data_IF_165754842706
#
_entry.id   IF_165754842706
#
_cell.length_a   1.000
_cell.length_b   1.000
_cell.length_c   1.000
_cell.angle_alpha   90.00
_cell.angle_beta   90.00
_cell.angle_gamma   90.00
#
_symmetry.space_group_name_H-M   'P 1'
#
loop_
_entity.id
_entity.type
_entity.pdbx_description
1 polymer ?
#
# COMPACT_ATOMS: atom_id res chain seq x y z
N UNK A 1 20.28 6.22 10.16
CA UNK A 1 20.83 5.58 8.96
C UNK A 1 19.58 5.21 8.17
N UNK A 2 19.48 5.98 7.05
CA UNK A 2 17.99 5.06 6.05
C UNK A 2 18.60 3.34 5.75
N UNK A 3 18.15 2.42 5.90
CA UNK A 3 18.34 1.14 5.59
C UNK A 3 18.09 0.93 4.36
N UNK A 4 19.23 0.55 3.67
CA UNK A 4 18.78 -0.40 2.14
C UNK A 4 17.81 -1.10 1.79
N UNK A 5 17.90 -1.72 0.74
CA UNK A 5 16.18 -2.44 0.17
C UNK A 5 16.82 -4.05 1.05
N UNK A 6 17.74 -4.56 0.69
CA UNK A 6 18.57 -6.19 1.65
C UNK A 6 17.98 -5.67 2.71
N UNK A 7 18.54 -4.78 3.32
CA UNK A 7 18.70 -4.62 5.35
C UNK A 7 16.77 -5.09 5.78
N UNK A 8 15.96 -4.22 4.85
CA UNK A 8 14.66 -4.22 5.53
C UNK A 8 13.98 -5.79 4.99
N UNK A 9 14.49 -6.36 4.28
CA UNK A 9 13.68 -7.65 3.71
C UNK A 9 14.66 -8.92 4.99
N UNK A 10 15.91 -8.44 5.49
CA UNK A 10 16.11 -8.59 6.68
C UNK A 10 15.72 -8.68 7.83
N UNK A 11 15.52 -7.38 7.84
CA UNK A 11 14.84 -6.72 9.41
C UNK A 11 13.17 -7.99 9.55
N UNK A 12 12.82 -7.92 8.42
CA UNK A 12 11.30 -8.45 8.20
C UNK A 12 11.61 -9.79 8.22
N UNK A 13 12.79 -10.90 8.01
CA UNK A 13 12.88 -12.19 7.88
C UNK A 13 12.83 -12.27 9.47
N UNK A 14 13.83 -11.19 10.30
CA UNK A 14 14.24 -11.66 12.06
C UNK A 14 12.73 -11.33 12.57
N UNK A 15 11.83 -10.48 11.73
CA UNK A 15 11.05 -9.95 12.93
C UNK A 15 10.21 -11.41 12.80
N UNK A 16 9.82 -11.99 11.44
CA UNK A 16 9.05 -13.32 11.11
C UNK A 16 9.72 -14.22 12.10
N UNK A 17 11.37 -14.65 12.21
CA UNK A 17 11.52 -15.79 12.88
C UNK A 17 11.33 -15.49 14.01
N UNK A 18 11.08 -14.56 14.90
CA UNK A 18 10.58 -14.17 16.43
C UNK A 18 9.31 -14.38 16.33
N UNK A 19 8.21 -14.08 15.15
CA UNK A 19 6.98 -14.64 15.30
C UNK A 19 6.72 -16.17 15.13
N UNK A 20 7.85 -16.94 14.56
CA UNK A 20 7.31 -18.13 13.98
C UNK A 20 7.56 -18.90 15.41
N UNK A 21 8.60 -18.38 16.12
CA UNK A 21 8.69 -19.14 17.49
C UNK A 21 7.49 -19.32 18.59
N UNK A 22 6.85 -18.31 18.56
CA UNK A 22 5.88 -17.80 19.37
C UNK A 22 4.66 -18.32 18.94
N UNK A 23 4.26 -18.28 17.37
CA UNK A 23 2.77 -18.91 16.98
C UNK A 23 2.81 -20.07 15.71
N UNK A 24 4.41 -20.42 15.58
CA UNK A 24 4.85 -21.78 14.79
C UNK A 24 4.85 -21.05 13.59
N UNK A 25 5.89 -22.29 12.80
CA UNK A 25 5.88 -22.05 10.91
C UNK A 25 4.93 -21.62 10.57
N UNK A 26 3.52 -21.71 10.88
CA UNK A 26 2.42 -21.52 10.02
C UNK A 26 2.24 -19.98 9.58
N UNK A 27 3.44 -19.10 9.74
CA UNK A 27 3.17 -17.85 9.67
C UNK A 27 3.82 -17.94 8.42
N UNK A 28 3.47 -17.54 7.09
CA UNK A 28 4.59 -17.63 5.89
C UNK A 28 5.70 -16.02 5.97
N UNK A 29 6.82 -16.42 5.55
CA UNK A 29 7.74 -15.83 5.16
C UNK A 29 7.69 -14.49 4.70
N UNK A 30 8.05 -13.12 5.50
CA UNK A 30 8.11 -12.20 4.31
C UNK A 30 9.10 -12.30 3.55
N UNK A 31 8.45 -11.98 2.00
CA UNK A 31 9.48 -12.05 0.92
C UNK A 31 8.22 -12.99 -0.28
N UNK A 32 7.10 -13.74 0.07
CA UNK A 32 6.40 -13.58 -0.80
C UNK A 32 5.23 -13.27 -1.34
N UNK A 33 4.71 -13.40 -2.42
CA UNK A 33 3.70 -12.22 -3.13
C UNK A 33 2.49 -12.86 -2.59
N UNK A 34 1.42 -12.19 -2.23
CA UNK A 34 -0.12 -12.74 -1.69
C UNK A 34 -1.02 -12.03 -3.37
N UNK A 35 -1.63 -13.15 -4.13
CA UNK A 35 -2.63 -12.34 -4.97
C UNK A 35 -4.18 -12.13 -4.43
N UNK A 36 -4.48 -11.25 -4.33
CA UNK A 36 -6.01 -10.49 -3.24
C UNK A 36 -6.82 -9.94 -4.57
N UNK A 37 -8.20 -10.02 -4.24
CA UNK A 37 -8.78 -8.98 -5.09
C UNK A 37 -8.42 -7.74 -4.70
N UNK A 38 -8.70 -7.19 -5.64
CA UNK A 38 -7.71 -5.28 -5.13
C UNK A 38 -9.04 -4.38 -4.56
N UNK A 39 -10.89 -5.07 -4.97
CA UNK A 39 -11.82 -4.94 -4.23
C UNK A 39 -11.87 -4.98 -2.83
N UNK A 40 -11.32 -6.28 -2.29
CA UNK A 40 -10.88 -6.68 -0.88
C UNK A 40 -10.23 -5.89 0.19
N UNK A 41 -9.53 -4.92 -0.48
CA UNK A 41 -9.01 -3.67 0.43
C UNK A 41 -9.59 -2.27 0.51
N UNK A 42 -10.44 -2.64 2.08
CA UNK A 42 -11.65 -1.14 2.05
C UNK A 42 -10.97 -0.45 2.78
N UNK A 43 -10.31 -1.08 3.74
CA UNK A 43 -9.88 0.11 5.04
C UNK A 43 -7.81 0.57 4.80
N UNK A 44 -7.70 1.60 5.58
CA UNK A 44 -6.38 1.87 5.80
C UNK A 44 -6.14 1.24 7.09
N UNK A 45 -4.99 0.76 7.05
CA UNK A 45 -4.39 0.81 8.48
C UNK A 45 -3.24 1.60 9.19
N UNK A 46 -3.96 3.09 9.85
CA UNK A 46 -3.40 3.84 10.27
C UNK A 46 -2.39 3.53 11.05
N UNK A 47 -2.28 2.43 11.53
CA UNK A 47 -1.20 2.00 12.55
C UNK A 47 0.22 2.44 12.43
N UNK A 48 0.74 1.84 10.79
CA UNK A 48 2.13 2.30 10.59
C UNK A 48 2.64 3.74 9.96
N UNK A 49 1.72 4.53 10.27
CA UNK A 49 1.93 5.98 10.01
C UNK A 49 2.56 6.69 11.66
N UNK A 50 1.99 5.51 12.33
CA UNK A 50 2.55 6.11 14.05
C UNK A 50 3.69 5.39 13.91
N UNK A 51 3.82 3.98 14.03
CA UNK A 51 5.42 3.30 14.09
C UNK A 51 6.44 3.94 12.70
N UNK A 52 5.67 4.29 11.74
CA UNK A 52 6.95 5.24 10.54
C UNK A 52 7.27 6.35 11.37
N UNK A 53 6.75 7.53 12.35
CA UNK A 53 6.90 8.68 13.05
C UNK A 53 7.87 8.14 14.30
N UNK A 54 7.50 6.93 14.83
CA UNK A 54 8.69 6.78 15.90
C UNK A 54 9.79 6.06 15.41
N UNK A 55 10.04 5.08 14.65
CA UNK A 55 11.02 4.24 13.94
C UNK A 55 11.81 4.85 13.04
N UNK A 56 11.08 5.84 12.22
CA UNK A 56 11.85 6.23 10.76
C UNK A 56 11.69 5.55 9.61
N UNK A 57 10.83 4.50 9.69
CA UNK A 57 10.54 3.60 8.49
C UNK A 57 9.08 3.27 8.18
N UNK A 58 8.71 3.13 7.19
CA UNK A 58 6.97 2.83 6.56
C UNK A 58 7.28 0.93 6.45
N UNK A 59 8.30 0.35 6.73
CA UNK A 59 8.55 -0.73 6.87
C UNK A 59 9.09 -1.94 7.80
N UNK A 60 8.92 -0.53 8.94
CA UNK A 60 9.57 -1.25 10.65
C UNK A 60 8.72 -2.73 11.00
N UNK A 61 7.21 -2.34 10.72
CA UNK A 61 6.41 -3.35 10.98
C UNK A 61 6.20 -4.52 9.95
N UNK A 62 7.16 -5.06 9.00
CA UNK A 62 6.86 -5.76 8.31
C UNK A 62 7.78 -7.07 8.86
N UNK A 63 6.94 -7.97 8.40
CA UNK A 63 7.09 -9.69 9.26
C UNK A 63 6.67 -9.92 10.67
N UNK A 64 6.14 -8.71 11.40
CA UNK A 64 5.48 -8.92 12.65
C UNK A 64 3.81 -9.28 12.88
N UNK A 65 4.05 -9.98 14.15
CA UNK A 65 2.60 -10.59 14.49
C UNK A 65 2.68 -9.23 15.95
N UNK A 66 1.26 -8.54 15.75
CA UNK A 66 0.75 -7.26 16.64
C UNK A 66 -0.77 -7.79 16.96
N UNK A 67 -0.31 -7.76 18.32
CA UNK A 67 -1.46 -7.67 19.11
C UNK A 67 -2.19 -6.56 19.13
N UNK A 68 -3.67 -6.25 20.14
CA UNK A 68 -4.21 -4.94 20.51
C UNK A 68 -5.50 -4.51 19.70
N UNK A 69 -5.93 -3.44 19.41
CA UNK A 69 -6.58 -3.21 18.62
C UNK A 69 -6.58 -2.21 17.33
N UNK A 70 -5.00 -2.46 16.65
CA UNK A 70 -4.96 -1.21 15.62
C UNK A 70 -5.77 -1.74 14.39
N UNK A 71 -6.39 -2.77 14.17
CA UNK A 71 -7.01 -2.86 13.07
C UNK A 71 -8.88 -2.84 13.13
N UNK A 72 -8.82 -2.05 14.42
CA UNK A 72 -10.52 -1.79 14.15
C UNK A 72 -10.81 -0.84 14.13
N UNK A 73 -9.74 0.54 13.75
CA UNK A 73 -10.22 1.94 13.15
C UNK A 73 -10.44 1.48 11.66
N UNK A 74 -11.25 1.14 11.24
CA UNK A 74 -11.65 0.76 10.30
C UNK A 74 -13.03 2.54 9.83
N UNK A 75 -12.60 3.17 10.27
CA UNK A 75 -13.84 4.22 9.98
C UNK A 75 -13.64 5.16 9.29
N UNK A 76 -11.86 5.44 8.78
CA UNK A 76 -11.77 6.08 7.20
C UNK A 76 -11.85 5.32 6.06
N UNK A 77 -12.81 5.92 5.52
CA UNK A 77 -12.99 4.99 4.13
C UNK A 77 -11.71 5.24 3.61
N UNK A 78 -10.79 4.68 3.18
CA UNK A 78 -9.79 4.73 2.41
C UNK A 78 -9.52 5.66 1.61
N UNK A 79 -8.18 6.14 2.22
CA UNK A 79 -8.07 7.77 0.43
C UNK A 79 -8.04 7.17 -1.13
N UNK A 80 -8.02 6.15 -1.12
CA UNK A 80 -8.49 5.13 -2.74
C UNK A 80 -10.05 5.83 -2.78
N UNK A 81 -11.14 5.70 -2.27
CA UNK A 81 -12.34 5.93 -2.46
C UNK A 81 -12.07 7.23 -3.53
N UNK A 82 -11.77 8.22 -3.17
CA UNK A 82 -11.37 9.98 -3.43
C UNK A 82 -10.20 9.26 -5.11
N UNK A 83 -9.51 9.14 -4.59
CA UNK A 83 -8.17 8.77 -5.55
C UNK A 83 -8.81 7.92 -7.01
N UNK A 84 -9.82 6.94 -6.76
CA UNK A 84 -10.61 6.26 -7.27
C UNK A 84 -11.50 7.36 -8.06
N UNK A 85 -12.20 7.79 -7.55
CA UNK A 85 -13.12 8.97 -8.27
C UNK A 85 -12.39 10.06 -9.24
N UNK A 86 -11.02 10.61 -8.77
CA UNK A 86 -10.17 11.05 -9.23
C UNK A 86 -10.03 10.52 -10.76
N UNK A 87 -9.36 9.56 -10.33
CA UNK A 87 -8.63 8.45 -11.76
C UNK A 87 -10.03 7.91 -12.46
N UNK A 88 -11.43 8.00 -12.17
CA UNK A 88 -12.29 7.92 -13.60
C UNK A 88 -12.92 9.10 -13.80
N UNK A 89 -12.91 10.60 -13.34
CA UNK A 89 -12.76 11.50 -13.72
C UNK A 89 -11.40 11.88 -15.26
N UNK A 90 -10.37 11.64 -14.67
CA UNK A 90 -9.41 11.60 -15.75
C UNK A 90 -10.07 10.76 -16.85
N UNK A 91 -10.01 9.42 -16.86
CA UNK A 91 -9.87 8.33 -17.73
C UNK A 91 -10.90 7.77 -18.26
N UNK A 92 -12.23 7.97 -17.50
CA UNK A 92 -13.51 7.68 -18.43
C UNK A 92 -14.25 8.85 -18.56
N UNK A 93 -14.03 10.16 -17.76
CA UNK A 93 -14.87 11.71 -18.03
C UNK A 93 -13.95 12.14 -19.60
N UNK A 94 -12.13 11.99 -19.15
CA UNK A 94 -11.48 12.87 -20.27
C UNK A 94 -10.99 14.04 -19.53
N UNK A 95 -11.68 14.47 -18.19
CA UNK A 95 -10.47 15.56 -17.86
C UNK A 95 -9.52 15.41 -17.48
N UNK A 96 -8.94 17.01 -17.63
CA UNK A 96 -7.09 16.75 -16.86
C UNK A 96 -7.04 17.18 -16.22
N UNK A 97 -5.78 16.52 -15.24
CA UNK A 97 -5.79 16.60 -14.16
C UNK A 97 -5.43 18.24 -13.19
N UNK A 98 -5.15 19.28 -14.27
CA UNK A 98 -5.55 20.78 -14.21
C UNK A 98 -6.97 20.96 -13.39
N UNK A 99 -7.90 19.98 -13.54
CA UNK A 99 -9.54 20.19 -14.00
C UNK A 99 -10.34 19.44 -12.61
N UNK A 100 -9.05 18.21 -12.54
CA UNK A 100 -9.37 17.63 -10.82
C UNK A 100 -9.70 18.16 -9.71
N UNK A 101 -10.20 17.87 -8.80
CA UNK A 101 -10.36 18.08 -7.55
C UNK A 101 -9.00 17.77 -6.52
N UNK A 102 -8.64 16.86 -6.70
CA UNK A 102 -6.93 16.11 -6.44
C UNK A 102 -6.23 16.82 -6.56
N UNK A 103 -6.02 17.45 -7.78
CA UNK A 103 -4.93 18.30 -8.61
C UNK A 103 -4.60 19.59 -7.83
N UNK A 104 -5.61 19.98 -7.77
CA UNK A 104 -5.91 21.99 -7.07
C UNK A 104 -6.16 21.40 -5.56
N UNK A 105 -6.33 20.42 -4.81
CA UNK A 105 -5.91 19.95 -3.29
C UNK A 105 -4.37 19.74 -3.16
N UNK A 106 -3.97 19.47 -4.05
CA UNK A 106 -1.84 18.92 -3.87
C UNK A 106 -1.49 20.23 -4.54
N UNK A 107 -1.49 21.04 -5.31
CA UNK A 107 -1.25 22.28 -5.68
C UNK A 107 -1.65 22.83 -3.91
N UNK A 108 -2.22 23.73 -3.55
CA UNK A 108 -2.49 23.96 -2.63
C UNK A 108 -1.43 23.83 -1.55
N UNK A 109 -1.36 22.21 -1.28
CA UNK A 109 -0.87 20.91 0.33
C UNK A 109 0.84 21.61 -0.40
N UNK A 110 0.95 21.53 -1.81
CA UNK A 110 2.50 22.42 -2.21
C UNK A 110 2.50 23.96 -1.43
N UNK A 111 1.79 24.47 -1.62
CA UNK A 111 1.87 25.82 -0.95
C UNK A 111 2.26 26.31 0.36
N UNK A 112 1.42 25.27 0.61
CA UNK A 112 1.13 25.64 2.33
C UNK A 112 2.22 24.81 3.02
N UNK A 113 2.41 23.54 2.52
CA UNK A 113 3.51 22.59 3.18
C UNK A 113 4.98 22.53 2.84
N UNK A 114 4.88 23.07 1.81
CA UNK A 114 6.17 22.77 0.89
C UNK A 114 6.29 21.70 0.33
N UNK A 115 5.62 20.94 0.44
CA UNK A 115 5.77 18.83 -0.41
C UNK A 115 4.50 18.16 -0.26
N UNK A 116 4.41 17.56 -1.46
CA UNK A 116 3.36 16.50 -1.48
C UNK A 116 3.58 15.50 -2.76
N UNK A 117 3.87 13.79 -1.65
CA UNK A 117 3.83 12.28 -2.71
C UNK A 117 5.48 12.44 -3.09
N UNK A 118 6.45 13.62 -2.52
CA UNK A 118 7.40 14.01 -3.14
C UNK A 118 8.24 14.94 -3.82
N UNK A 119 6.91 15.52 -4.43
CA UNK A 119 6.64 16.90 -5.34
C UNK A 119 6.46 18.14 -4.12
N UNK A 120 7.89 18.62 -4.48
CA UNK A 120 8.07 20.24 -3.83
C UNK A 120 7.99 21.47 -5.04
N UNK A 121 7.28 21.22 -5.69
CA UNK A 121 6.57 22.12 -6.79
C UNK A 121 5.63 21.77 -7.57
N UNK A 122 4.77 22.45 -8.54
CA UNK A 122 3.55 21.95 -9.49
C UNK A 122 4.40 21.41 -10.54
N UNK A 123 5.51 21.90 -11.00
CA UNK A 123 6.05 20.91 -12.29
C UNK A 123 6.36 19.60 -11.68
N UNK A 124 7.15 19.44 -10.74
CA UNK A 124 7.43 18.08 -10.63
C UNK A 124 5.87 17.27 -9.99
N UNK A 125 4.91 17.77 -9.53
CA UNK A 125 3.52 17.03 -9.97
C UNK A 125 3.06 16.75 -11.07
N UNK A 126 3.26 17.72 -11.81
CA UNK A 126 2.97 17.73 -13.25
C UNK A 126 3.46 16.37 -13.84
N UNK A 127 4.64 16.36 -13.34
CA UNK A 127 5.19 14.91 -13.98
C UNK A 127 4.98 13.71 -13.41
N UNK A 128 4.76 13.85 -12.13
CA UNK A 128 4.43 12.88 -11.48
C UNK A 128 3.17 12.58 -12.08
N UNK A 129 2.24 13.04 -12.56
CA UNK A 129 0.37 12.87 -13.18
C UNK A 129 0.87 12.25 -14.14
N UNK A 130 2.14 12.43 -15.26
CA UNK A 130 1.99 12.12 -16.89
C UNK A 130 2.64 11.25 -16.57
N UNK A 131 3.03 10.16 -15.37
CA UNK A 131 3.82 9.15 -15.43
C UNK A 131 2.21 8.01 -14.55
N UNK A 132 2.01 8.72 -14.20
CA UNK A 132 0.60 8.06 -13.59
C UNK A 132 -0.31 7.75 -14.85
N UNK A 133 -0.85 8.64 -15.82
CA UNK A 133 -1.22 8.04 -17.09
C UNK A 133 -0.76 7.18 -17.78
N UNK A 134 0.74 6.71 -17.92
CA UNK A 134 1.23 6.27 -18.55
C UNK A 134 1.02 4.87 -18.23
N UNK A 135 1.24 4.79 -15.96
CA UNK A 135 1.02 3.75 -15.30
C UNK A 135 -0.27 2.99 -16.01
N UNK A 136 -1.24 4.04 -15.78
CA UNK A 136 -2.62 3.39 -16.52
C UNK A 136 -3.04 2.65 -17.41
N UNK A 137 -2.32 3.69 -18.59
CA UNK A 137 -2.00 2.80 -19.88
C UNK A 137 -1.59 1.45 -20.27
N UNK A 138 -0.60 1.53 -18.82
CA UNK A 138 0.25 0.29 -19.21
C UNK A 138 -0.72 -1.28 -18.65
N UNK A 139 -1.20 -0.79 -17.37
CA UNK A 139 -1.88 -1.97 -16.64
C UNK A 139 -2.95 -2.48 -17.24
N UNK A 140 -3.78 -1.19 -17.84
CA UNK A 140 -4.89 -1.66 -18.84
C UNK A 140 -4.81 -2.29 -20.00
N UNK A 141 -3.69 -2.41 -20.78
CA UNK A 141 -2.59 -3.17 -21.90
C UNK A 141 -2.94 -4.25 -21.61
N UNK A 142 -1.59 -4.23 -20.07
CA UNK A 142 -1.90 -5.93 -20.18
C UNK A 142 -2.55 -6.85 -19.08
N UNK A 143 -3.76 -5.90 -18.70
CA UNK A 143 -4.35 -6.54 -17.55
C UNK A 143 -4.30 -7.01 -16.63
N UNK A 144 -2.71 -6.81 -15.84
CA UNK A 144 -2.41 -6.94 -14.84
C UNK A 144 -1.72 -6.11 -14.28
N UNK A 145 -1.31 -6.04 -13.01
CA UNK A 145 -0.41 -4.95 -11.80
C UNK A 145 0.76 -5.74 -11.85
N UNK A 146 1.84 -6.04 -11.88
CA UNK A 146 2.99 -6.07 -11.37
C UNK A 146 3.60 -5.56 -10.35
N UNK A 147 3.95 -6.80 -9.67
CA UNK A 147 4.92 -6.57 -8.24
C UNK A 147 5.97 -5.58 -8.52
N UNK A 148 7.19 -5.20 -7.62
CA UNK A 148 8.09 -4.40 -7.57
C UNK A 148 9.29 -5.22 -8.24
N UNK A 149 9.22 -6.13 -8.18
CA UNK A 149 10.36 -7.73 -8.68
C UNK A 149 10.05 -7.38 -9.98
N UNK A 150 8.85 -7.79 -10.61
CA UNK A 150 8.56 -8.15 -12.18
C UNK A 150 8.74 -6.83 -12.38
N UNK A 151 8.84 -5.56 -12.12
CA UNK A 151 9.64 -4.18 -12.37
C UNK A 151 10.67 -3.63 -12.29
N UNK A 152 11.55 -4.76 -11.81
CA UNK A 152 12.79 -4.10 -11.46
C UNK A 152 12.49 -2.69 -10.20
N UNK A 153 11.91 -3.16 -9.78
CA UNK A 153 11.79 -1.63 -8.35
C UNK A 153 12.38 -2.09 -7.32
N UNK A 154 12.21 -0.92 -6.56
CA UNK A 154 12.54 -1.78 -5.13
C UNK A 154 11.78 -2.49 -4.54
N UNK A 155 11.51 -3.05 -3.69
CA UNK A 155 11.15 -3.66 -2.61
C UNK A 155 9.86 -2.64 -1.49
N UNK A 156 10.46 -1.77 -1.64
CA UNK A 156 10.11 -0.73 -0.50
C UNK A 156 8.67 0.06 -1.74
N UNK A 157 9.20 0.09 -2.84
CA UNK A 157 7.90 -0.14 -3.72
C UNK A 157 6.87 -0.98 -3.85
N UNK A 158 6.51 -2.06 -3.22
CA UNK A 158 5.47 -2.73 -3.52
C UNK A 158 4.63 -2.11 -3.18
N UNK A 159 3.12 -3.04 -2.98
CA UNK A 159 2.14 -2.94 -2.26
C UNK A 159 1.64 -3.59 -1.44
N UNK A 160 2.13 -2.98 -0.16
CA UNK A 160 1.40 -4.01 1.41
C UNK A 160 0.32 -3.77 2.09
N UNK A 161 -0.34 -4.69 2.22
CA UNK A 161 -1.19 -5.05 3.00
C UNK A 161 -1.06 -5.48 4.72
N UNK A 162 -1.30 -5.10 5.47
CA UNK A 162 -1.92 -5.90 6.84
C UNK A 162 -3.17 -6.64 6.99
N UNK A 163 -2.89 -7.51 7.78
CA UNK A 163 -4.43 -8.80 8.02
C UNK A 163 -4.74 -8.16 8.83
N UNK A 164 -5.79 -7.72 9.16
CA UNK A 164 -6.50 -7.83 10.42
C UNK A 164 -6.82 -9.04 11.26
N UNK A 165 -7.66 -8.74 12.30
CA UNK A 165 -7.86 -10.27 13.16
C UNK A 165 -8.83 -11.29 12.70
N UNK A 166 -9.74 -10.42 12.16
CA UNK A 166 -10.77 -11.47 10.88
C UNK A 166 -10.43 -11.51 9.92
N UNK A 167 -9.29 -11.55 9.48
CA UNK A 167 -8.52 -12.07 8.30
C UNK A 167 -8.92 -10.74 7.30
N UNK A 168 -9.87 -9.94 7.40
CA UNK A 168 -9.22 -8.76 6.47
C UNK A 168 -8.13 -7.92 6.20
N UNK A 169 -8.01 -7.69 4.59
CA UNK A 169 -6.80 -7.50 4.25
C UNK A 169 -6.77 -5.50 4.41
N UNK A 170 -6.31 -4.64 4.75
CA UNK A 170 -5.84 -3.50 5.66
C UNK A 170 -4.63 -2.77 4.55
N UNK A 171 -5.22 -1.65 3.76
CA UNK A 171 -4.12 -1.24 2.90
C UNK A 171 -2.96 -0.59 4.27
N UNK A 172 -1.63 -1.35 4.18
CA UNK A 172 -0.58 -1.00 4.89
C UNK A 172 -0.01 0.89 4.87
N UNK A 173 1.01 0.07 3.09
CA UNK A 173 2.17 1.37 2.97
C UNK A 173 2.13 0.80 1.37
N UNK A 174 2.86 2.06 0.55
CA UNK A 174 3.28 1.95 -0.98
C UNK A 174 2.08 1.78 -2.07
N UNK A 175 2.11 2.25 -2.80
CA UNK A 175 1.37 1.75 -4.36
C UNK A 175 -0.23 2.05 -4.54
N UNK A 176 -0.46 3.34 -3.71
CA UNK A 176 -1.66 3.58 -3.55
C UNK A 176 -2.43 4.05 -4.72
N UNK A 177 -1.64 4.74 -5.14
CA UNK A 177 -1.81 5.05 -7.05
C UNK A 177 -2.25 3.46 -7.64
N UNK A 178 -1.35 2.79 -7.83
CA UNK A 178 -1.69 1.14 -8.55
C UNK A 178 -2.80 0.62 -7.87
N UNK A 179 -2.87 0.69 -6.49
CA UNK A 179 -4.31 -0.21 -6.16
C UNK A 179 -5.27 0.60 -6.58
N UNK A 180 -5.48 2.01 -6.35
CA UNK A 180 -6.64 2.62 -7.05
C UNK A 180 -7.01 2.16 -8.59
N UNK A 181 -5.76 2.38 -9.75
CA UNK A 181 -5.84 1.49 -10.65
C UNK A 181 -6.67 0.51 -11.27
N UNK A 182 -5.82 -0.68 -10.31
CA UNK A 182 -6.10 -1.94 -10.33
C UNK A 182 -7.25 -1.81 -9.78
N UNK A 183 -7.86 -1.20 -8.86
CA UNK A 183 -9.66 -0.81 -8.38
C UNK A 183 -10.07 -0.34 -9.70
N UNK A 184 -10.07 0.76 -10.35
CA UNK A 184 -10.68 1.13 -11.29
C UNK A 184 -11.03 0.45 -12.66
N UNK A 185 -9.90 -0.32 -12.75
CA UNK A 185 -9.56 -1.33 -13.70
C UNK A 185 -10.23 -2.61 -13.74
N UNK A 186 -10.93 -2.72 -12.36
CA UNK A 186 -11.32 -4.07 -11.98
C UNK A 186 -10.31 -5.39 -12.32
N UNK A 187 -9.24 -5.22 -12.29
CA UNK A 187 -8.59 -6.73 -12.07
C UNK A 187 -8.97 -7.47 -11.45
N UNK A 188 -8.90 -8.80 -11.71
CA UNK A 188 -9.19 -9.91 -10.55
C UNK A 188 -8.44 -9.89 -9.41
N UNK A 189 -7.08 -9.66 -9.93
CA UNK A 189 -5.89 -9.81 -8.36
C UNK A 189 -4.87 -9.28 -8.69
N UNK A 190 -4.02 -8.94 -7.77
CA UNK A 190 -3.30 -7.97 -7.42
C UNK A 190 -1.56 -8.62 -6.73
N UNK A 191 -0.78 -8.13 -6.95
CA UNK A 191 0.01 -8.64 -6.21
C UNK A 191 0.23 -7.38 -4.85
N UNK A 192 0.29 -8.17 -3.70
CA UNK A 192 0.87 -8.02 -2.29
C UNK A 192 1.99 -8.56 -1.82
N UNK A 193 2.34 -7.74 -0.64
CA UNK A 193 3.27 -8.24 0.59
C UNK A 193 2.55 -7.60 1.45
N UNK A 194 2.40 -8.69 2.74
CA UNK A 194 1.76 -8.65 4.14
C UNK A 194 2.73 -8.28 4.72
N UNK A 195 3.03 -7.03 5.44
CA UNK A 195 3.58 -5.98 6.50
C UNK A 195 3.18 -6.71 7.40
N UNK A 196 2.21 -6.67 8.35
CA UNK A 196 1.91 -6.72 9.03
C UNK A 196 1.03 -8.21 9.75
N UNK A 197 0.48 -8.95 10.45
CA UNK A 197 -0.57 -9.69 11.12
C UNK A 197 -0.85 -9.40 12.61
N UNK A 198 -2.07 -9.36 12.34
CA UNK A 198 -3.26 -9.66 14.13
C UNK A 198 -3.30 -10.72 14.42
N UNK A 199 -2.65 -10.93 15.69
CA UNK A 199 -2.28 -12.05 16.60
C UNK A 199 -3.14 -13.02 16.27
N UNK A 200 -4.67 -12.37 16.92
CA UNK A 200 -5.84 -13.58 16.48
C UNK A 200 -5.92 -13.96 15.49
N UNK A 201 -6.01 -13.51 14.07
CA UNK A 201 -6.04 -14.02 12.87
C UNK A 201 -4.92 -14.98 12.62
N UNK A 202 -3.90 -15.17 13.73
CA UNK A 202 -2.47 -16.45 13.20
C UNK A 202 -3.35 -17.44 14.14
N UNK A 203 -3.65 -16.93 15.03
CA UNK A 203 -4.18 -17.97 16.18
C UNK A 203 -5.68 -18.60 15.42
N UNK A 204 -6.88 -18.23 15.11
CA UNK A 204 -7.82 -18.45 14.11
C UNK A 204 -7.71 -19.31 12.99
N UNK A 205 -7.09 -18.88 12.14
CA UNK A 205 -7.10 -19.78 10.92
C UNK A 205 -6.34 -21.04 11.26
N UNK A 206 -5.99 -21.41 12.41
CA UNK A 206 -5.69 -22.78 12.16
C UNK A 206 -5.94 -23.87 13.88
N UNK A 207 -7.09 -22.90 14.28
CA UNK A 207 -8.04 -23.69 15.55
C UNK A 207 -9.45 -24.76 15.01
N UNK A 208 -9.17 -25.40 13.85
CA UNK A 208 -10.33 -25.98 12.82
C UNK A 208 -9.59 -27.42 12.07
#
# INVERSE_FOLDING_TARGET
MMLDNDQWLDVATKNWEQAAKNYGEIIPPPGRYFYIDPMSVHFHCSYHIKTKRKYGSKLYDWGRVISGNWDLDRREKYRTDWLRGELRKRFYIGLRWEETELWQHKCQVIQAKGMIDGCKNVDQLKKRYERLDVLFHQIKGAGALLSAEERGAKVSDDLFVSVARDGCHLFAVGGSHRLAIAQVLKLERIPVRVLSRHEQCVRHQWSS
#
